data_IF_637017024226
#
_entry.id   IF_637017024226
#
_cell.length_a   1.000
_cell.length_b   1.000
_cell.length_c   1.000
_cell.angle_alpha   90.00
_cell.angle_beta   90.00
_cell.angle_gamma   90.00
#
_symmetry.space_group_name_H-M   'P 1'
#
loop_
_entity.id
_entity.type
_entity.pdbx_description
1 polymer ?
#
# COMPACT_ATOMS: atom_id res chain seq x y z
N UNK A 1 3.50 14.62 -24.46
CA UNK A 1 3.42 14.92 -23.26
C UNK A 1 2.86 14.04 -22.53
N UNK A 2 3.54 13.43 -21.62
CA UNK A 2 4.80 13.13 -21.53
C UNK A 2 5.29 11.35 -21.07
N UNK A 3 6.42 11.35 -20.92
CA UNK A 3 7.69 9.88 -20.65
C UNK A 3 6.86 8.58 -21.13
N UNK A 4 7.82 8.08 -21.78
CA UNK A 4 7.86 6.39 -21.27
C UNK A 4 8.78 5.57 -20.85
N UNK A 5 8.66 4.66 -20.01
CA UNK A 5 9.74 3.81 -19.79
C UNK A 5 9.31 2.07 -18.78
N UNK A 6 9.56 1.51 -19.57
CA UNK A 6 10.08 0.00 -19.92
C UNK A 6 10.76 -0.33 -18.41
N UNK A 7 10.57 -1.54 -17.71
CA UNK A 7 11.19 -2.37 -17.01
C UNK A 7 12.33 -2.29 -15.85
N UNK A 8 12.03 -2.70 -14.82
CA UNK A 8 12.74 -2.95 -13.78
C UNK A 8 12.58 -3.31 -12.25
N UNK A 9 12.93 -3.56 -11.77
CA UNK A 9 13.08 -4.28 -10.00
C UNK A 9 13.28 -3.34 -9.64
N UNK A 10 12.57 -1.76 -9.71
CA UNK A 10 12.51 -0.82 -8.95
C UNK A 10 11.29 -0.93 -7.80
N UNK A 11 11.74 -1.26 -6.77
CA UNK A 11 11.13 -1.47 -5.02
C UNK A 11 10.30 -0.51 -5.26
N UNK A 12 8.87 -0.01 -5.39
CA UNK A 12 8.28 1.18 -4.90
C UNK A 12 8.99 1.45 -3.72
N UNK A 13 9.34 2.44 -3.29
CA UNK A 13 10.05 3.04 -2.03
C UNK A 13 8.35 3.34 -1.29
N UNK A 14 8.00 2.81 -0.51
CA UNK A 14 7.16 2.98 0.37
C UNK A 14 7.70 3.27 1.64
N UNK A 15 7.28 4.26 2.58
CA UNK A 15 8.22 4.78 3.72
C UNK A 15 7.53 3.61 4.85
N UNK A 16 8.65 3.11 6.03
CA UNK A 16 8.26 1.98 6.66
C UNK A 16 6.80 1.88 7.06
N UNK A 17 6.36 3.48 7.39
CA UNK A 17 5.06 3.46 7.93
C UNK A 17 3.91 2.82 6.69
N UNK A 18 4.32 2.95 5.47
CA UNK A 18 3.32 2.48 4.22
C UNK A 18 3.58 1.24 4.33
N UNK A 19 4.94 0.64 3.90
CA UNK A 19 5.59 -0.69 3.92
C UNK A 19 4.12 -1.40 5.01
N UNK A 20 4.42 -0.64 6.44
CA UNK A 20 3.30 -1.90 7.52
C UNK A 20 2.35 -2.22 7.46
N UNK A 21 1.37 -0.68 6.95
CA UNK A 21 0.22 -0.74 6.23
C UNK A 21 0.06 -1.74 5.42
N UNK A 22 0.57 -2.00 4.76
CA UNK A 22 0.55 -2.74 3.24
C UNK A 22 1.16 -4.48 3.68
N UNK A 23 1.55 -4.62 4.56
CA UNK A 23 1.90 -5.95 4.83
C UNK A 23 0.72 -6.60 5.55
N UNK A 24 0.48 -5.65 6.00
CA UNK A 24 -1.13 -5.96 6.86
C UNK A 24 -2.01 -6.27 6.20
N UNK A 25 -2.61 -5.27 4.71
CA UNK A 25 -3.54 -5.35 3.72
C UNK A 25 -3.13 -6.50 3.00
N UNK A 26 -2.16 -7.22 2.82
CA UNK A 26 -1.62 -8.62 2.36
C UNK A 26 -1.77 -9.79 3.11
N UNK A 27 -2.02 -9.61 4.71
CA UNK A 27 -2.56 -10.54 5.26
C UNK A 27 -4.18 -10.71 5.18
N UNK A 28 -4.63 -9.71 4.65
CA UNK A 28 -6.09 -9.87 4.71
C UNK A 28 -6.50 -8.92 5.49
N UNK A 29 -5.98 -7.99 6.32
CA UNK A 29 -6.54 -7.35 7.60
C UNK A 29 -7.30 -6.28 7.12
N UNK A 30 -8.44 -5.73 8.40
CA UNK A 30 -8.93 -4.29 7.68
C UNK A 30 -8.19 -3.37 8.24
N UNK A 31 -9.03 -2.38 7.93
CA UNK A 31 -8.12 -0.86 8.11
C UNK A 31 -8.24 -0.64 9.80
N UNK A 32 -9.66 -0.91 9.89
CA UNK A 32 -9.85 -1.46 11.65
C UNK A 32 -8.66 -1.75 12.80
N UNK A 33 -8.53 -3.07 11.90
CA UNK A 33 -7.52 -3.94 12.72
C UNK A 33 -6.12 -3.73 12.47
N UNK A 34 -5.37 -2.99 11.16
CA UNK A 34 -4.38 -2.32 10.95
C UNK A 34 -4.04 -0.76 11.82
N UNK A 35 -5.20 -0.59 12.28
CA UNK A 35 -5.02 0.89 12.88
C UNK A 35 -4.81 0.32 14.53
N UNK A 36 -5.36 -0.93 15.06
CA UNK A 36 -5.31 -1.21 16.56
C UNK A 36 -3.64 -1.90 16.36
N UNK A 37 -3.23 -2.71 15.46
CA UNK A 37 -1.94 -3.28 15.48
C UNK A 37 -0.67 -2.22 15.49
N UNK A 38 -1.37 -1.70 14.59
CA UNK A 38 0.01 -0.25 14.64
C UNK A 38 -0.28 0.76 15.78
N UNK A 39 -1.36 0.93 16.41
CA UNK A 39 -1.95 2.02 17.44
C UNK A 39 -1.53 3.02 17.00
N UNK A 40 -2.71 2.98 15.45
CA UNK A 40 -2.79 4.33 14.72
C UNK A 40 -4.39 4.48 14.35
N UNK A 41 -4.44 5.82 14.41
CA UNK A 41 -6.19 6.12 14.06
C UNK A 41 -6.48 5.76 12.34
N UNK A 42 -7.83 4.86 12.62
CA UNK A 42 -7.90 4.33 11.06
C UNK A 42 -8.10 5.64 9.64
N UNK A 43 -8.37 6.84 10.53
CA UNK A 43 -8.00 7.66 9.17
C UNK A 43 -6.48 7.71 8.70
N UNK A 44 -5.33 7.61 9.75
CA UNK A 44 -4.12 7.83 9.34
C UNK A 44 -4.06 6.61 8.28
N UNK A 45 -4.41 5.15 8.66
CA UNK A 45 -3.93 3.80 7.79
C UNK A 45 -5.04 4.07 6.45
N UNK A 46 -5.84 4.93 6.17
CA UNK A 46 -6.68 5.18 5.07
C UNK A 46 -5.93 6.07 3.99
N UNK A 47 -5.04 7.31 4.62
CA UNK A 47 -4.29 8.03 4.24
C UNK A 47 -2.82 7.77 3.57
N UNK A 48 -2.52 6.67 4.59
CA UNK A 48 -1.26 5.78 3.98
C UNK A 48 -2.08 5.14 2.91
N UNK A 49 -2.61 4.10 3.14
CA UNK A 49 -3.82 3.18 1.90
C UNK A 49 -3.54 4.18 0.84
N UNK A 50 -4.06 5.62 0.57
CA UNK A 50 -4.34 6.19 -0.56
C UNK A 50 -2.93 6.79 -1.06
N UNK A 51 -2.09 6.93 -0.09
CA UNK A 51 -0.60 7.39 -0.64
C UNK A 51 0.06 6.09 -1.23
N UNK A 52 0.10 5.34 -0.83
CA UNK A 52 0.11 3.92 -1.50
C UNK A 52 -0.50 3.68 -3.23
N UNK A 53 -1.95 3.70 -2.85
CA UNK A 53 -2.52 3.53 -4.22
C UNK A 53 -1.91 4.48 -5.27
N UNK A 54 -1.97 5.55 -4.90
CA UNK A 54 -1.42 6.88 -5.41
C UNK A 54 0.75 6.34 -6.13
N UNK A 55 0.83 5.70 -4.96
CA UNK A 55 2.43 5.76 -5.29
C UNK A 55 2.75 4.52 -6.48
N UNK A 56 1.78 3.32 -6.06
CA UNK A 56 1.89 2.15 -7.26
C UNK A 56 0.96 2.59 -8.27
N UNK A 57 0.25 3.37 -8.79
CA UNK A 57 -1.02 3.58 -9.42
C UNK A 57 -2.37 2.16 -9.74
N UNK A 58 -2.21 1.88 -8.43
CA UNK A 58 -3.31 1.30 -8.07
C UNK A 58 -4.77 1.31 -7.61
N UNK A 59 -5.93 1.19 -7.99
CA UNK A 59 -7.45 2.10 -7.27
C UNK A 59 -7.99 1.01 -6.77
N UNK A 60 -7.26 -0.21 -6.42
CA UNK A 60 -8.29 -1.12 -5.54
C UNK A 60 -7.23 -2.08 -4.61
N UNK A 61 -8.04 -2.23 -3.11
CA UNK A 61 -6.98 -3.27 -2.19
C UNK A 61 -6.78 -4.38 -2.91
N UNK A 62 -7.53 -5.01 -3.49
CA UNK A 62 -6.86 -6.84 -4.78
C UNK A 62 -6.24 -6.18 -5.40
N UNK A 63 -6.15 -5.02 -5.90
CA UNK A 63 -4.80 -4.84 -7.01
C UNK A 63 -3.61 -4.91 -6.09
N UNK A 64 -3.88 -4.30 -4.97
CA UNK A 64 -2.29 -4.19 -4.21
C UNK A 64 -2.17 -5.76 -3.50
N UNK A 65 -3.18 -6.61 -3.16
CA UNK A 65 -3.04 -8.09 -2.61
C UNK A 65 -2.65 -8.83 -3.52
N UNK A 66 -3.15 -8.93 -4.92
CA UNK A 66 -2.29 -9.33 -5.97
C UNK A 66 -1.04 -9.56 -6.35
N UNK A 67 -0.75 -8.31 -6.41
CA UNK A 67 0.86 -7.25 -6.59
C UNK A 67 1.74 -8.18 -5.36
N UNK A 68 1.44 -8.16 -4.22
CA UNK A 68 2.50 -8.58 -3.14
C UNK A 68 2.04 -10.14 -2.47
N UNK A 69 1.23 -11.03 -3.66
CA UNK A 69 1.18 -12.52 -3.21
C UNK A 69 1.83 -13.17 -4.87
N UNK A 70 2.54 -12.25 -5.42
CA UNK A 70 3.47 -12.72 -6.04
C UNK A 70 4.94 -13.39 -5.99
#
# INVERSE_FOLDING_TARGET
>A
MRHPHHDSEGVVKLTPAEAAVVSHVVRGLTNKEIARVLRKSDLTVKNQLTAVYRKLGLKRRLQLIAMFRA
#
